data_IF_893693517207
#
_entry.id   IF_893693517207
#
_cell.length_a   1.000
_cell.length_b   1.000
_cell.length_c   1.000
_cell.angle_alpha   90.00
_cell.angle_beta   90.00
_cell.angle_gamma   90.00
#
_symmetry.space_group_name_H-M   'P 1'
#
loop_
_entity.id
_entity.type
_entity.pdbx_description
1 polymer ?
#
# COMPACT_ATOMS: atom_id res chain seq x y z
N UNK A 1 -0.40 25.27 26.59
CA UNK A 1 -1.74 25.64 25.57
C UNK A 1 -1.32 25.46 24.26
N UNK A 2 -1.50 24.60 23.64
CA UNK A 2 -1.31 24.19 22.23
C UNK A 2 -1.93 22.75 21.44
N UNK A 3 -3.38 22.64 21.76
CA UNK A 3 -3.65 21.74 21.25
C UNK A 3 -4.21 21.93 19.60
N UNK A 4 -3.24 20.71 19.12
CA UNK A 4 -3.29 20.55 17.55
C UNK A 4 -4.83 19.87 17.20
N UNK A 5 -5.76 20.20 17.37
CA UNK A 5 -6.81 19.37 16.48
C UNK A 5 -6.65 19.42 15.04
N UNK A 6 -6.71 17.67 14.45
CA UNK A 6 -6.51 17.12 13.21
C UNK A 6 -7.90 16.15 13.96
N UNK A 7 -9.46 16.18 13.39
CA UNK A 7 -10.01 16.56 12.11
C UNK A 7 -10.19 15.05 11.77
N UNK A 8 -11.69 14.49 11.63
CA UNK A 8 -11.83 13.41 11.25
C UNK A 8 -11.85 12.56 9.82
N UNK A 9 -10.73 11.62 9.76
CA UNK A 9 -10.47 10.82 8.86
C UNK A 9 -12.39 9.99 8.50
N UNK A 10 -12.60 10.69 7.19
CA UNK A 10 -13.86 10.17 6.46
C UNK A 10 -13.72 10.55 5.25
N UNK A 11 -12.98 9.84 4.37
CA UNK A 11 -12.67 10.81 3.08
C UNK A 11 -12.44 9.58 2.08
N UNK A 12 -12.59 9.14 0.92
CA UNK A 12 -12.84 8.12 -0.26
C UNK A 12 -11.86 7.85 -0.89
N UNK A 13 -11.32 6.54 -1.30
CA UNK A 13 -10.01 6.32 -2.31
C UNK A 13 -10.79 7.15 -3.62
N UNK A 14 -10.12 7.80 -4.32
CA UNK A 14 -10.18 8.34 -5.88
C UNK A 14 -8.62 9.63 -5.40
N UNK A 15 -8.17 9.86 -6.51
CA UNK A 15 -7.25 9.00 -7.36
C UNK A 15 -5.76 9.21 -7.53
N UNK A 16 -5.73 8.13 -8.62
CA UNK A 16 -3.61 8.09 -8.74
C UNK A 16 -3.78 7.50 -10.46
N UNK A 17 -3.36 8.40 -11.21
CA UNK A 17 -2.63 8.39 -12.39
C UNK A 17 -1.53 9.19 -13.15
N UNK A 18 -0.85 9.01 -13.57
CA UNK A 18 0.18 10.11 -14.36
C UNK A 18 1.44 9.25 -14.18
N UNK A 19 1.87 8.65 -14.79
CA UNK A 19 2.83 8.15 -16.19
C UNK A 19 4.61 8.80 -16.17
N UNK A 20 5.35 7.87 -15.91
CA UNK A 20 6.86 8.26 -16.17
C UNK A 20 6.82 8.78 -17.85
N UNK A 21 7.87 9.28 -18.12
CA UNK A 21 9.18 9.20 -19.26
C UNK A 21 9.95 10.13 -18.99
N UNK A 22 11.41 9.65 -18.89
CA UNK A 22 12.74 10.23 -19.41
C UNK A 22 13.76 11.61 -19.35
N UNK A 23 14.56 11.14 -18.32
CA UNK A 23 16.06 11.67 -19.17
C UNK A 23 16.87 12.83 -18.72
N UNK A 24 18.20 12.34 -18.32
CA UNK A 24 19.45 12.98 -18.35
C UNK A 24 19.63 13.87 -17.52
N UNK A 25 20.83 14.01 -16.76
CA UNK A 25 22.60 14.47 -16.80
C UNK A 25 22.85 15.14 -15.66
N UNK A 26 23.99 14.45 -15.25
CA UNK A 26 24.75 15.14 -14.39
C UNK A 26 25.35 16.28 -13.50
N UNK A 27 25.75 15.84 -12.23
CA UNK A 27 27.48 16.16 -11.92
C UNK A 27 27.71 16.10 -10.32
N UNK A 28 28.79 14.98 -10.78
CA UNK A 28 29.14 14.52 -9.53
C UNK A 28 29.88 15.73 -8.82
N UNK A 29 29.85 15.99 -7.08
CA UNK A 29 31.27 16.19 -6.49
C UNK A 29 31.53 15.24 -5.32
N UNK A 30 33.16 14.77 -5.82
CA UNK A 30 33.78 13.96 -4.73
C UNK A 30 34.34 14.72 -3.38
N UNK A 31 34.22 14.72 -2.47
CA UNK A 31 35.18 14.88 -1.49
C UNK A 31 35.12 13.97 -0.25
N UNK A 32 36.72 12.88 -0.88
CA UNK A 32 38.04 12.45 -0.20
C UNK A 32 37.81 12.20 1.18
N UNK A 33 38.04 10.39 1.39
CA UNK A 33 39.39 10.09 1.56
C UNK A 33 39.91 10.88 3.37
N UNK A 34 39.75 10.00 4.29
CA UNK A 34 40.88 9.28 5.20
C UNK A 34 40.60 8.50 6.48
N UNK A 35 40.71 7.27 6.32
CA UNK A 35 41.25 6.33 7.19
C UNK A 35 43.05 6.71 7.94
N UNK A 36 42.87 6.51 9.52
CA UNK A 36 44.34 6.41 9.35
C UNK A 36 45.47 5.48 9.83
N UNK A 37 46.91 6.10 9.00
CA UNK A 37 47.50 5.48 9.62
C UNK A 37 48.64 5.30 10.65
N UNK A 38 49.43 4.46 11.20
CA UNK A 38 49.98 4.34 12.21
C UNK A 38 51.52 4.63 12.36
N UNK A 39 52.00 5.09 13.84
CA UNK A 39 52.75 4.74 14.69
C UNK A 39 54.28 5.46 13.57
N UNK A 40 55.25 6.36 14.17
CA UNK A 40 56.75 6.35 14.03
C UNK A 40 56.78 7.21 15.27
N UNK A 41 57.54 6.53 16.24
CA UNK A 41 58.91 7.06 17.41
C UNK A 41 59.90 7.94 16.73
N UNK A 42 59.72 8.82 17.12
CA UNK A 42 61.21 9.26 18.39
C UNK A 42 61.90 10.94 18.68
N UNK A 43 62.47 9.95 19.61
CA UNK A 43 62.87 11.52 20.64
C UNK A 43 63.71 12.71 20.22
N UNK A 44 63.22 13.80 21.33
CA UNK A 44 64.78 14.55 21.63
C UNK A 44 64.13 15.36 22.76
N UNK A 45 65.01 15.90 24.03
CA UNK A 45 64.62 16.20 25.19
C UNK A 45 64.51 17.62 24.82
N UNK A 46 63.94 18.44 26.25
CA UNK A 46 64.41 19.72 26.57
C UNK A 46 63.77 20.45 28.19
N UNK A 47 64.12 20.99 29.00
CA UNK A 47 63.59 21.12 30.27
C UNK A 47 62.28 22.66 30.55
N UNK A 48 61.88 22.48 31.17
CA UNK A 48 61.40 23.52 32.36
C UNK A 48 60.43 23.13 33.48
N UNK A 49 60.02 23.82 34.17
CA UNK A 49 59.54 23.01 35.72
C UNK A 49 58.64 24.24 35.99
N UNK A 50 57.08 23.85 36.54
CA UNK A 50 56.71 24.50 37.77
C UNK A 50 55.28 24.07 37.80
N UNK A 51 54.59 24.42 38.91
CA UNK A 51 53.56 23.38 39.64
C UNK A 51 51.96 23.31 39.01
N UNK A 52 51.12 22.89 38.89
CA UNK A 52 49.68 22.72 39.57
C UNK A 52 48.30 22.78 38.69
N UNK A 53 47.57 22.17 38.64
CA UNK A 53 46.13 22.40 38.80
C UNK A 53 45.43 23.03 37.46
N UNK A 54 45.01 21.41 36.79
CA UNK A 54 44.28 21.95 35.81
C UNK A 54 43.65 20.10 35.53
N UNK A 55 42.98 19.62 35.91
CA UNK A 55 41.98 18.47 35.70
C UNK A 55 41.06 19.75 34.85
N UNK A 56 40.30 18.52 33.87
CA UNK A 56 39.24 18.90 33.16
C UNK A 56 38.97 19.39 31.60
N UNK A 57 40.40 18.91 30.51
CA UNK A 57 40.22 18.88 29.14
C UNK A 57 40.54 17.65 28.14
N UNK A 58 39.54 16.06 29.06
CA UNK A 58 39.37 14.88 28.70
C UNK A 58 38.07 14.65 28.66
N UNK A 59 36.92 15.39 29.05
CA UNK A 59 35.94 15.19 29.02
C UNK A 59 35.12 15.93 28.01
N UNK A 60 35.22 16.21 26.67
CA UNK A 60 34.29 16.13 25.60
C UNK A 60 34.34 15.20 24.33
N UNK A 61 35.16 14.40 24.46
CA UNK A 61 35.14 13.46 23.58
C UNK A 61 34.23 11.92 23.82
N UNK A 62 34.40 11.98 24.93
CA UNK A 62 34.01 10.43 25.82
C UNK A 62 32.50 10.71 26.05
N UNK A 63 31.34 11.45 26.14
CA UNK A 63 30.41 11.58 25.93
C UNK A 63 29.28 11.22 24.59
N UNK A 64 29.98 11.19 23.86
CA UNK A 64 29.35 10.72 22.29
C UNK A 64 29.50 8.95 22.35
N UNK A 65 30.46 8.57 23.04
CA UNK A 65 30.42 6.87 22.75
C UNK A 65 29.83 6.32 23.86
N UNK A 66 29.30 6.42 24.85
CA UNK A 66 28.87 6.16 26.25
C UNK A 66 27.21 5.69 26.13
N UNK A 67 26.26 5.45 25.45
CA UNK A 67 25.48 4.94 24.99
C UNK A 67 24.93 4.07 23.83
N UNK A 68 26.11 3.28 23.78
CA UNK A 68 25.84 2.14 22.94
C UNK A 68 24.73 1.32 23.19
N UNK A 69 23.94 0.71 22.93
CA UNK A 69 22.64 0.07 23.41
C UNK A 69 22.90 -1.11 23.44
N UNK A 70 23.24 -1.94 24.29
CA UNK A 70 23.24 -3.79 24.28
C UNK A 70 22.28 -4.10 23.31
N UNK A 71 22.57 -5.93 22.67
CA UNK A 71 21.12 -6.24 22.63
C UNK A 71 20.12 -6.67 23.86
N UNK A 72 21.13 -6.41 25.39
CA UNK A 72 19.97 -6.70 26.02
C UNK A 72 19.12 -5.57 26.32
N UNK A 73 19.27 -4.77 26.82
CA UNK A 73 19.00 -3.21 26.86
C UNK A 73 17.63 -3.07 25.85
N UNK A 74 17.91 -3.44 23.86
CA UNK A 74 17.01 -4.16 23.29
C UNK A 74 15.81 -4.51 23.22
N UNK A 75 16.02 -6.14 24.00
CA UNK A 75 15.28 -6.89 24.21
C UNK A 75 14.07 -6.56 25.33
N UNK A 76 15.08 -6.05 26.35
CA UNK A 76 14.36 -6.00 27.80
C UNK A 76 13.35 -4.15 28.28
N UNK A 77 13.83 -3.32 26.92
CA UNK A 77 13.52 -2.13 27.39
C UNK A 77 13.41 -1.53 25.98
N UNK A 78 13.07 -1.67 25.17
CA UNK A 78 12.61 -1.17 24.22
C UNK A 78 11.81 -1.97 23.41
N UNK A 79 11.95 -2.86 22.80
CA UNK A 79 11.40 -4.27 21.89
C UNK A 79 10.24 -4.54 22.83
N UNK A 80 10.29 -4.31 24.31
CA UNK A 80 8.46 -4.67 25.04
C UNK A 80 7.85 -3.10 24.99
N UNK A 81 8.41 -2.42 24.40
CA UNK A 81 7.77 -0.85 24.51
C UNK A 81 7.03 -0.77 22.65
N UNK A 82 7.94 -1.58 22.09
CA UNK A 82 7.50 -0.64 20.51
C UNK A 82 6.53 -2.55 20.40
N UNK A 83 6.69 -3.71 20.82
CA UNK A 83 5.75 -4.24 20.87
C UNK A 83 4.17 -4.69 21.31
N UNK A 84 4.30 -4.40 22.46
CA UNK A 84 3.27 -3.33 22.95
C UNK A 84 2.13 -2.52 22.34
N UNK A 85 2.90 -1.75 21.74
CA UNK A 85 2.34 -0.16 20.74
C UNK A 85 1.81 -1.16 19.79
N UNK A 86 2.65 -1.76 19.04
CA UNK A 86 2.44 -3.07 17.74
C UNK A 86 0.78 -3.49 17.69
N UNK A 87 1.08 -3.87 19.11
CA UNK A 87 -0.39 -5.14 19.54
C UNK A 87 -1.43 -4.51 19.72
N UNK A 88 -1.02 -2.73 20.62
CA UNK A 88 -2.45 -1.98 20.29
C UNK A 88 -3.02 -1.14 19.09
N UNK A 89 -2.39 -1.15 18.11
CA UNK A 89 -2.21 -0.99 16.89
C UNK A 89 -2.92 -2.04 15.83
N UNK A 90 -2.82 -3.34 16.45
CA UNK A 90 -3.22 -4.05 15.41
C UNK A 90 -4.68 -4.62 16.16
N UNK A 91 -4.68 -4.61 17.53
CA UNK A 91 -6.07 -4.65 17.80
C UNK A 91 -7.33 -3.62 18.46
N UNK A 92 -6.69 -2.53 17.67
CA UNK A 92 -7.68 -1.25 17.82
C UNK A 92 -8.59 -1.58 16.67
N UNK A 93 -9.87 -0.84 17.64
CA UNK A 93 -11.36 -0.96 17.05
C UNK A 93 -11.28 0.64 17.01
N UNK A 94 -11.95 1.39 15.51
CA UNK A 94 -11.85 2.86 15.39
C UNK A 94 -12.67 3.54 15.71
N UNK A 95 -12.94 3.06 17.22
CA UNK A 95 -13.99 3.82 18.08
C UNK A 95 -13.26 4.15 19.37
N UNK A 96 -12.15 3.85 19.68
CA UNK A 96 -11.00 3.97 20.68
C UNK A 96 -9.86 4.93 20.52
N UNK A 97 -9.92 6.12 21.54
CA UNK A 97 -9.10 7.26 21.72
C UNK A 97 -7.79 6.59 21.74
N UNK A 98 -6.44 6.14 21.12
CA UNK A 98 -5.18 6.34 21.05
C UNK A 98 -3.89 6.65 21.86
N UNK A 99 -4.12 6.09 22.77
CA UNK A 99 -3.32 6.94 23.70
C UNK A 99 -1.84 6.39 23.96
N UNK A 100 -1.31 6.10 22.96
CA UNK A 100 -0.06 5.72 22.47
C UNK A 100 0.90 6.94 22.19
N UNK A 101 2.19 7.67 22.70
CA UNK A 101 2.11 8.85 22.25
C UNK A 101 3.10 8.14 20.68
N UNK A 102 3.14 8.52 19.63
CA UNK A 102 3.82 8.34 18.25
C UNK A 102 4.86 9.04 18.41
N UNK A 103 5.38 10.22 19.25
CA UNK A 103 6.68 10.54 19.88
C UNK A 103 7.85 9.75 20.42
N UNK A 104 7.11 8.85 21.15
CA UNK A 104 7.99 8.08 21.68
C UNK A 104 8.36 6.98 21.54
N UNK A 105 7.22 5.94 20.77
CA UNK A 105 7.34 5.05 19.85
C UNK A 105 8.04 5.29 18.73
N UNK A 106 8.05 6.24 17.89
CA UNK A 106 8.94 6.89 16.89
C UNK A 106 10.74 6.62 17.83
N UNK A 107 10.46 7.60 18.64
CA UNK A 107 12.54 8.05 19.25
C UNK A 107 12.61 6.30 19.59
N UNK A 108 12.14 5.59 20.08
CA UNK A 108 12.72 4.25 20.49
C UNK A 108 13.10 3.50 19.06
N UNK A 109 12.32 3.63 17.82
CA UNK A 109 12.27 2.82 16.66
C UNK A 109 13.99 4.05 16.43
N UNK A 110 13.96 5.16 16.23
CA UNK A 110 15.15 5.93 15.69
C UNK A 110 16.25 5.71 16.64
N UNK A 111 15.98 5.30 17.78
CA UNK A 111 17.68 4.56 18.79
C UNK A 111 17.65 3.18 18.20
N UNK A 112 17.17 2.53 17.93
CA UNK A 112 17.16 1.00 17.81
C UNK A 112 17.96 1.00 16.36
N UNK A 113 17.83 1.88 15.31
CA UNK A 113 18.24 2.28 14.17
C UNK A 113 19.46 2.50 14.40
N UNK A 114 19.79 3.42 14.82
CA UNK A 114 20.80 4.49 14.95
C UNK A 114 22.24 3.51 15.66
N UNK A 115 21.95 2.60 16.35
CA UNK A 115 22.54 1.80 17.70
C UNK A 115 22.56 0.30 16.62
N UNK A 116 22.42 0.47 15.22
CA UNK A 116 22.54 -0.68 14.13
C UNK A 116 21.72 -1.98 14.74
N UNK A 117 20.66 -1.85 15.68
CA UNK A 117 19.86 -3.32 15.39
C UNK A 117 18.64 -3.05 14.80
N UNK A 118 18.64 -2.86 13.37
CA UNK A 118 18.01 -2.82 12.42
C UNK A 118 17.18 -3.96 12.05
N UNK A 119 18.29 -4.72 11.80
CA UNK A 119 18.20 -6.13 11.31
C UNK A 119 17.25 -6.88 12.29
N UNK A 120 17.34 -6.64 13.46
CA UNK A 120 17.03 -7.73 14.76
C UNK A 120 15.24 -6.58 14.79
N UNK A 121 15.24 -5.50 14.63
CA UNK A 121 14.12 -4.51 14.89
C UNK A 121 13.00 -5.88 13.87
N UNK A 122 13.39 -5.43 12.30
CA UNK A 122 12.70 -5.95 11.42
C UNK A 122 11.83 -6.96 11.72
N UNK A 123 13.29 -8.43 12.15
CA UNK A 123 13.16 -9.44 12.02
C UNK A 123 11.80 -9.76 13.24
N UNK A 124 12.01 -9.00 14.44
CA UNK A 124 10.97 -9.18 15.32
C UNK A 124 9.93 -8.26 15.18
N UNK A 125 9.42 -7.38 14.27
CA UNK A 125 8.10 -6.73 13.82
C UNK A 125 7.50 -7.66 12.47
N UNK A 126 8.48 -8.63 11.67
CA UNK A 126 7.94 -9.25 11.01
C UNK A 126 7.25 -10.54 12.13
N UNK A 127 7.93 -11.10 13.02
CA UNK A 127 7.78 -12.37 13.32
C UNK A 127 6.66 -11.71 14.39
N UNK A 128 6.04 -10.60 15.32
CA UNK A 128 4.49 -9.86 15.78
C UNK A 128 3.99 -9.67 14.69
N UNK A 129 3.73 -9.63 13.95
CA UNK A 129 2.93 -8.68 12.72
C UNK A 129 2.22 -10.20 12.15
N UNK A 130 3.35 -11.55 11.60
CA UNK A 130 3.34 -12.81 11.54
C UNK A 130 2.24 -13.70 12.39
N UNK A 131 2.92 -13.74 13.81
CA UNK A 131 1.71 -13.92 15.01
C UNK A 131 0.56 -13.81 15.00
N UNK A 132 0.09 -12.70 15.29
CA UNK A 132 -0.94 -12.02 15.23
C UNK A 132 -1.94 -12.43 13.99
N UNK A 133 -1.15 -12.31 13.10
CA UNK A 133 -1.88 -12.56 11.50
C UNK A 133 -2.20 -14.23 11.67
N UNK A 134 -1.42 -14.65 12.13
CA UNK A 134 -1.90 -16.63 12.40
C UNK A 134 -3.28 -17.19 13.28
N UNK A 135 -3.30 -16.00 14.27
CA UNK A 135 -3.80 -15.59 15.44
C UNK A 135 -5.27 -15.80 14.39
N UNK A 136 -4.96 -14.68 13.90
CA UNK A 136 -6.91 -13.63 12.99
C UNK A 136 -6.98 -15.01 12.10
N UNK A 137 -6.04 -15.48 10.97
CA UNK A 137 -6.56 -16.99 10.49
C UNK A 137 -7.17 -17.84 11.27
N UNK A 138 -6.88 -18.17 12.37
CA UNK A 138 -7.65 -19.41 13.23
C UNK A 138 -8.97 -18.76 13.50
N UNK A 139 -9.16 -17.56 14.25
CA UNK A 139 -10.29 -16.63 14.33
C UNK A 139 -11.53 -17.37 13.15
N UNK A 140 -10.86 -16.36 12.09
CA UNK A 140 -11.34 -16.81 10.70
C UNK A 140 -11.69 -17.92 10.27
N UNK A 141 -10.68 -19.10 10.71
CA UNK A 141 -11.02 -20.61 9.97
C UNK A 141 -12.26 -21.10 11.14
N UNK A 142 -12.15 -20.86 12.50
CA UNK A 142 -13.81 -20.87 13.29
C UNK A 142 -14.95 -20.06 12.85
N UNK A 143 -15.13 -18.97 12.23
CA UNK A 143 -16.10 -18.48 12.08
C UNK A 143 -16.89 -19.21 11.33
N UNK A 144 -18.43 -19.68 10.95
CA UNK A 144 -19.00 -19.89 10.31
C UNK A 144 -18.78 -19.45 8.64
N UNK A 145 -19.46 -20.26 8.05
CA UNK A 145 -19.08 -20.14 6.55
C UNK A 145 -20.18 -18.90 6.11
N UNK A 146 -21.02 -18.59 6.82
CA UNK A 146 -22.27 -17.57 6.30
C UNK A 146 -21.58 -16.02 6.45
N UNK A 147 -20.78 -15.81 7.97
CA UNK A 147 -19.90 -14.95 8.12
C UNK A 147 -18.61 -14.42 8.10
N UNK A 148 -18.00 -15.72 7.38
CA UNK A 148 -16.36 -15.48 6.75
C UNK A 148 -16.46 -14.57 5.85
N UNK A 149 -17.25 -13.63 4.95
CA UNK A 149 -17.00 -13.34 4.07
C UNK A 149 -17.15 -11.40 5.09
N UNK A 150 -17.44 -10.77 5.75
CA UNK A 150 -18.09 -9.99 6.56
C UNK A 150 -17.00 -10.15 7.62
N UNK A 151 -16.41 -11.58 8.54
CA UNK A 151 -15.37 -11.60 9.15
C UNK A 151 -14.05 -11.40 8.22
N UNK A 152 -14.20 -11.47 6.76
CA UNK A 152 -12.50 -11.44 6.58
C UNK A 152 -12.41 -9.50 6.11
N UNK A 153 -13.64 -8.91 6.15
CA UNK A 153 -13.74 -7.70 5.38
C UNK A 153 -13.51 -6.51 6.60
N UNK A 154 -13.96 -7.34 7.66
CA UNK A 154 -13.24 -6.68 9.17
C UNK A 154 -11.42 -6.80 9.76
N UNK A 155 -11.33 -7.99 9.28
CA UNK A 155 -9.72 -8.14 9.37
C UNK A 155 -9.57 -7.34 8.43
N UNK A 156 -9.39 -7.61 7.32
CA UNK A 156 -8.55 -6.83 6.39
C UNK A 156 -8.34 -5.16 6.41
N UNK A 157 -9.80 -4.54 6.80
CA UNK A 157 -10.03 -3.41 7.09
C UNK A 157 -9.00 -2.70 8.28
N UNK A 158 -9.58 -3.32 9.82
CA UNK A 158 -8.49 -3.18 10.43
C UNK A 158 -7.04 -3.41 10.34
N UNK A 159 -6.73 -4.38 9.57
CA UNK A 159 -5.14 -4.71 9.11
C UNK A 159 -4.62 -4.01 8.85
N UNK A 160 -5.49 -2.99 7.47
CA UNK A 160 -4.67 -1.98 6.47
C UNK A 160 -4.89 -0.53 7.09
N UNK A 161 -5.97 -0.67 8.24
CA UNK A 161 -5.61 0.54 8.89
C UNK A 161 -4.67 0.56 10.02
N UNK A 162 -4.39 -0.25 10.24
CA UNK A 162 -3.08 -0.56 11.57
C UNK A 162 -2.01 -0.59 10.62
N UNK A 163 -1.55 -0.55 9.29
CA UNK A 163 -0.25 -0.50 8.97
C UNK A 163 -0.58 1.33 8.47
N UNK A 164 -1.44 2.39 8.20
CA UNK A 164 -1.15 3.18 8.18
C UNK A 164 -0.70 4.19 9.46
N UNK A 165 -0.99 3.49 10.19
CA UNK A 165 -0.11 3.89 12.04
C UNK A 165 1.35 3.37 11.69
N UNK A 166 1.03 2.08 11.99
CA UNK A 166 2.63 1.40 11.66
C UNK A 166 3.93 1.64 11.07
N UNK A 167 3.23 2.21 9.57
CA UNK A 167 4.42 1.90 8.79
C UNK A 167 4.77 3.13 8.73
N UNK A 168 4.09 4.72 9.25
CA UNK A 168 4.97 6.06 9.58
C UNK A 168 5.78 5.73 11.09
N UNK A 169 5.49 5.14 11.70
CA UNK A 169 6.36 4.68 12.71
C UNK A 169 7.72 3.72 12.96
N UNK A 170 7.58 3.72 11.49
CA UNK A 170 9.01 2.69 11.54
C UNK A 170 9.79 3.24 10.25
N UNK A 171 9.25 4.64 9.75
CA UNK A 171 9.43 5.00 8.28
C UNK A 171 10.97 5.00 8.15
N UNK A 172 11.74 5.49 9.67
CA UNK A 172 13.38 5.65 9.28
C UNK A 172 14.27 4.03 9.43
N UNK A 173 13.90 3.38 9.84
CA UNK A 173 14.31 1.75 9.46
C UNK A 173 13.43 1.37 8.16
N UNK A 174 12.25 1.81 7.81
CA UNK A 174 12.04 1.47 5.97
C UNK A 174 13.18 2.10 4.88
N UNK A 175 13.80 3.77 5.52
CA UNK A 175 14.31 4.41 4.75
C UNK A 175 15.83 3.78 4.73
N UNK A 176 16.06 3.39 5.82
CA UNK A 176 17.74 3.22 6.28
C UNK A 176 18.30 1.60 5.98
N UNK A 177 17.51 0.94 6.15
CA UNK A 177 17.73 -0.60 6.15
C UNK A 177 16.92 -1.27 4.73
N UNK A 178 15.23 -1.22 4.97
CA UNK A 178 14.46 -2.03 4.21
C UNK A 178 14.83 -1.72 2.64
N UNK A 179 14.65 -0.24 2.35
CA UNK A 179 14.98 0.68 0.88
C UNK A 179 16.41 0.31 0.51
N UNK A 180 17.42 0.57 1.77
CA UNK A 180 18.60 0.65 1.34
C UNK A 180 19.27 -0.65 1.21
N UNK A 181 19.61 -1.81 2.20
CA UNK A 181 19.84 -2.99 1.93
C UNK A 181 19.08 -4.04 1.15
N UNK A 182 17.91 -4.05 1.38
CA UNK A 182 16.85 -5.32 1.05
C UNK A 182 16.04 -5.24 -0.34
N UNK A 183 16.36 -3.56 -0.74
CA UNK A 183 15.73 -2.91 -1.85
C UNK A 183 14.18 -3.38 -1.84
N UNK A 184 13.55 -3.12 -0.73
CA UNK A 184 11.63 -3.16 -0.31
C UNK A 184 11.10 -2.14 0.18
N UNK A 185 10.03 -2.31 0.65
CA UNK A 185 9.04 -1.54 1.03
C UNK A 185 8.65 -2.38 2.37
N UNK A 186 8.49 -1.76 3.43
CA UNK A 186 7.69 -2.10 4.47
C UNK A 186 6.51 -2.49 4.30
N UNK A 187 5.56 -1.93 3.75
CA UNK A 187 4.54 -1.66 3.70
C UNK A 187 3.72 -2.95 2.83
N UNK A 188 5.06 -2.75 1.83
CA UNK A 188 4.57 -4.08 0.97
C UNK A 188 4.73 -5.77 1.51
N UNK A 189 6.15 -5.32 2.10
CA UNK A 189 6.23 -6.40 3.13
C UNK A 189 5.41 -7.07 4.00
N UNK A 190 4.47 -6.06 4.60
CA UNK A 190 4.06 -5.91 5.65
C UNK A 190 1.84 -6.35 4.59
N UNK A 191 1.83 -5.97 3.65
CA UNK A 191 0.88 -6.76 2.80
C UNK A 191 0.61 -8.19 2.20
N UNK A 192 1.94 -8.15 2.10
CA UNK A 192 2.27 -9.66 1.92
C UNK A 192 2.47 -10.48 3.00
N UNK A 193 2.55 -10.59 4.45
CA UNK A 193 2.33 -11.30 5.24
C UNK A 193 0.81 -11.54 5.40
N UNK A 194 0.09 -10.58 5.21
CA UNK A 194 -1.50 -10.86 5.67
C UNK A 194 -1.81 -11.45 3.69
N UNK A 195 -1.07 -11.41 3.01
CA UNK A 195 -1.59 -12.24 1.76
C UNK A 195 -0.89 -14.18 2.12
N UNK A 196 0.17 -13.90 2.48
CA UNK A 196 0.45 -15.48 2.93
C UNK A 196 -0.38 -16.09 4.10
N UNK A 197 -0.58 -15.67 5.04
CA UNK A 197 -1.41 -15.87 6.51
C UNK A 197 -2.41 -16.10 6.64
N UNK A 198 -2.68 -15.26 5.83
CA UNK A 198 -4.57 -15.19 5.92
C UNK A 198 -5.31 -15.38 4.56
N UNK A 199 -4.82 -14.42 3.90
CA UNK A 199 -5.83 -14.60 2.55
C UNK A 199 -5.57 -15.81 1.60
N UNK A 200 -4.24 -16.38 1.45
CA UNK A 200 -3.87 -17.48 0.75
C UNK A 200 -4.75 -18.68 1.53
N UNK A 201 -4.67 -18.78 2.85
CA UNK A 201 -5.82 -19.71 3.41
C UNK A 201 -7.33 -20.12 3.14
N UNK A 202 -7.82 -18.63 2.95
CA UNK A 202 -9.31 -18.43 2.97
C UNK A 202 -9.86 -18.01 1.61
N UNK A 203 -8.83 -17.64 0.45
CA UNK A 203 -9.32 -17.59 -1.19
C UNK A 203 -10.22 -18.45 -1.39
N UNK A 204 -9.95 -19.82 -1.05
CA UNK A 204 -10.39 -20.76 -1.86
C UNK A 204 -11.95 -20.97 -1.18
N UNK A 205 -12.26 -20.64 -0.18
CA UNK A 205 -13.53 -20.86 0.71
C UNK A 205 -14.16 -19.51 0.26
N UNK A 206 -13.58 -18.44 0.25
CA UNK A 206 -14.40 -16.99 0.15
C UNK A 206 -14.69 -17.14 -1.55
N UNK A 207 -13.79 -17.43 -2.22
CA UNK A 207 -14.29 -16.94 -3.45
C UNK A 207 -15.63 -17.35 -4.02
N UNK A 208 -16.10 -18.90 -3.40
CA UNK A 208 -17.10 -19.25 -3.93
C UNK A 208 -18.51 -18.60 -2.85
N UNK A 209 -17.83 -18.38 -1.92
CA UNK A 209 -19.53 -17.57 -1.33
C UNK A 209 -19.71 -16.39 -1.71
N UNK A 210 -18.53 -15.78 -2.06
CA UNK A 210 -18.69 -14.15 -2.81
C UNK A 210 -19.45 -14.54 -4.45
N UNK A 211 -19.03 -15.71 -5.23
CA UNK A 211 -19.64 -15.69 -6.47
C UNK A 211 -21.07 -16.30 -5.76
N UNK A 212 -21.82 -17.00 -4.85
CA UNK A 212 -23.25 -17.53 -4.28
C UNK A 212 -23.58 -16.32 -4.01
N UNK A 213 -22.98 -15.29 -3.10
CA UNK A 213 -23.72 -14.35 -2.80
C UNK A 213 -24.05 -13.08 -3.75
N UNK A 214 -23.40 -12.91 -4.89
CA UNK A 214 -23.32 -12.51 -6.09
C UNK A 214 -24.72 -12.70 -6.84
N UNK A 215 -24.88 -13.80 -6.93
CA UNK A 215 -26.25 -14.06 -7.28
C UNK A 215 -27.58 -14.75 -6.81
N UNK A 216 -27.42 -13.82 -4.94
CA UNK A 216 -28.74 -14.05 -4.46
C UNK A 216 -28.21 -12.56 -3.72
N UNK A 217 -29.65 -11.28 -4.07
CA UNK A 217 -29.75 -10.15 -3.71
C UNK A 217 -29.78 -9.88 -1.89
N UNK A 218 -29.01 -9.14 -1.60
CA UNK A 218 -29.12 -8.83 0.13
C UNK A 218 -28.40 -9.92 1.06
N UNK A 219 -27.75 -10.85 0.88
CA UNK A 219 -26.92 -11.62 1.44
C UNK A 219 -25.86 -11.72 2.01
N UNK A 220 -25.29 -10.48 1.57
CA UNK A 220 -23.99 -9.36 1.85
C UNK A 220 -24.44 -8.01 1.17
N UNK A 221 -23.71 -7.17 2.37
CA UNK A 221 -24.09 -5.52 2.02
C UNK A 221 -23.21 -5.15 0.80
N UNK A 222 -23.18 -4.79 -0.20
CA UNK A 222 -22.53 -4.65 -1.70
C UNK A 222 -21.09 -3.62 -1.43
N UNK A 223 -21.41 -2.51 -0.77
CA UNK A 223 -20.07 -1.67 -0.17
C UNK A 223 -19.01 -3.12 0.84
N UNK A 224 -19.67 -3.88 1.36
CA UNK A 224 -18.31 -5.29 2.05
C UNK A 224 -17.72 -5.64 0.33
N UNK A 225 -18.86 -6.24 -0.19
CA UNK A 225 -18.55 -7.27 -1.39
C UNK A 225 -17.13 -6.47 -2.19
N UNK A 226 -17.56 -4.99 -2.13
CA UNK A 226 -16.69 -4.30 -3.04
C UNK A 226 -15.14 -3.98 -2.11
N UNK A 227 -15.36 -3.90 -1.08
CA UNK A 227 -14.50 -3.71 0.01
C UNK A 227 -13.81 -5.42 -0.23
N UNK A 228 -14.08 -6.39 -0.15
CA UNK A 228 -13.55 -7.34 0.13
C UNK A 228 -13.01 -7.85 -1.52
N UNK A 229 -13.34 -7.30 -2.66
CA UNK A 229 -12.60 -7.89 -4.04
C UNK A 229 -11.58 -6.77 -4.12
N UNK A 230 -11.88 -5.55 -3.84
CA UNK A 230 -10.94 -5.03 -3.66
C UNK A 230 -9.36 -4.56 -3.39
N UNK A 231 -9.83 -5.52 -2.15
CA UNK A 231 -8.67 -5.71 -0.67
C UNK A 231 -7.97 -6.93 -1.77
N UNK A 232 -9.11 -8.12 -1.98
CA UNK A 232 -8.06 -8.82 -2.81
C UNK A 232 -7.28 -8.98 -3.74
N UNK A 233 -7.84 -7.85 -4.65
CA UNK A 233 -7.22 -7.27 -5.63
C UNK A 233 -5.66 -6.54 -5.07
N UNK A 234 -6.05 -5.64 -4.36
CA UNK A 234 -4.59 -4.68 -3.26
C UNK A 234 -3.82 -5.98 -2.81
N UNK A 235 -4.15 -7.18 -2.28
CA UNK A 235 -3.10 -7.82 -2.19
C UNK A 235 -2.42 -8.99 -2.97
N UNK A 236 -3.13 -9.60 -4.16
CA UNK A 236 -2.51 -10.16 -5.20
C UNK A 236 -3.86 -10.35 -6.52
N UNK A 237 -3.03 -9.65 -7.53
CA UNK A 237 -4.11 -9.42 -8.58
C UNK A 237 -4.02 -10.93 -8.94
N UNK A 238 -3.16 -11.78 -8.71
CA UNK A 238 -3.08 -13.26 -9.53
C UNK A 238 -4.22 -13.81 -9.25
N UNK A 239 -5.22 -13.43 -8.29
CA UNK A 239 -6.10 -14.30 -7.97
C UNK A 239 -7.85 -14.09 -8.90
N UNK A 240 -7.31 -12.77 -9.41
CA UNK A 240 -8.19 -12.48 -10.48
C UNK A 240 -8.96 -13.33 -11.18
N UNK A 241 -7.73 -14.50 -12.61
CA UNK A 241 -8.21 -15.75 -13.03
C UNK A 241 -9.04 -16.51 -12.82
N UNK A 242 -9.35 -16.57 -10.99
CA UNK A 242 -9.95 -17.67 -10.62
C UNK A 242 -11.75 -17.05 -10.56
N UNK A 243 -11.62 -15.79 -10.53
CA UNK A 243 -13.12 -15.14 -10.41
C UNK A 243 -13.40 -13.88 -11.26
N UNK A 244 -13.27 -13.84 -11.91
CA UNK A 244 -13.05 -12.62 -13.46
C UNK A 244 -13.98 -11.99 -13.22
N UNK A 245 -15.67 -12.49 -13.73
CA UNK A 245 -16.52 -11.47 -13.78
C UNK A 245 -16.64 -10.85 -12.23
N UNK A 246 -16.64 -11.42 -11.34
CA UNK A 246 -16.54 -10.70 -10.20
C UNK A 246 -15.52 -9.63 -10.01
N UNK A 247 -14.66 -9.92 -10.42
CA UNK A 247 -13.55 -8.80 -10.23
C UNK A 247 -13.97 -7.85 -11.50
N UNK A 248 -14.28 -7.95 -12.48
CA UNK A 248 -14.38 -7.11 -13.23
C UNK A 248 -15.41 -5.98 -13.47
N UNK A 249 -16.51 -6.35 -12.12
CA UNK A 249 -17.62 -5.85 -12.05
C UNK A 249 -16.77 -4.45 -10.53
N UNK A 250 -16.27 -4.60 -10.15
CA UNK A 250 -15.76 -3.91 -9.07
C UNK A 250 -14.20 -2.68 -9.17
N UNK A 251 -14.01 -3.49 -9.82
CA UNK A 251 -12.72 -2.72 -10.50
C UNK A 251 -12.73 -2.36 -12.67
N UNK A 252 -12.70 -1.35 -12.21
CA UNK A 252 -12.59 -0.82 -13.67
C UNK A 252 -11.24 -1.31 -14.30
N UNK A 253 -11.37 -1.82 -16.23
CA UNK A 253 -10.41 -2.30 -16.98
C UNK A 253 -9.68 -3.17 -16.76
N UNK A 254 -10.17 -4.41 -15.77
CA UNK A 254 -9.63 -5.65 -15.49
C UNK A 254 -9.72 -6.43 -16.62
N UNK A 255 -10.67 -6.37 -17.18
CA UNK A 255 -10.83 -7.12 -18.55
C UNK A 255 -9.52 -6.97 -19.78
N UNK A 256 -9.20 -7.70 -20.31
CA UNK A 256 -8.16 -7.24 -21.83
C UNK A 256 -9.05 -6.06 -22.46
N UNK A 257 -8.30 -5.11 -22.80
CA UNK A 257 -8.69 -4.08 -23.67
C UNK A 257 -9.25 -4.48 -25.08
N UNK A 258 -10.98 -4.58 -25.26
CA UNK A 258 -11.35 -5.09 -26.53
C UNK A 258 -10.73 -5.37 -27.84
N UNK A 259 -10.01 -6.05 -27.89
CA UNK A 259 -9.04 -5.72 -29.46
C UNK A 259 -10.78 -5.86 -30.66
N UNK A 260 -10.04 -5.17 -32.01
CA UNK A 260 -10.46 -5.18 -32.88
C UNK A 260 -11.27 -6.01 -33.66
N UNK A 261 -10.04 -7.23 -33.55
CA UNK A 261 -10.67 -8.44 -34.27
C UNK A 261 -11.32 -9.25 -33.50
N UNK A 262 -12.08 -8.20 -31.94
CA UNK A 262 -13.15 -9.21 -31.48
C UNK A 262 -14.41 -8.65 -31.73
N UNK A 263 -14.16 -8.09 -32.19
CA UNK A 263 -15.59 -7.04 -32.67
C UNK A 263 -16.72 -8.03 -33.22
N UNK A 264 -16.05 -9.32 -34.00
CA UNK A 264 -17.14 -9.59 -34.87
C UNK A 264 -18.15 -10.61 -33.89
N UNK A 265 -17.02 -10.69 -32.85
CA UNK A 265 -17.63 -12.05 -31.88
C UNK A 265 -18.01 -11.68 -31.19
N UNK A 266 -18.51 -10.10 -30.72
CA UNK A 266 -18.71 -9.32 -29.75
C UNK A 266 -20.47 -8.88 -31.00
N UNK A 267 -20.13 -8.60 -31.59
CA UNK A 267 -21.60 -8.34 -32.57
C UNK A 267 -22.40 -9.63 -32.56
N UNK A 268 -21.55 -10.72 -32.40
CA UNK A 268 -22.82 -12.19 -32.31
C UNK A 268 -23.33 -11.91 -31.34
N UNK A 269 -22.28 -11.86 -30.29
CA UNK A 269 -23.12 -12.55 -28.85
C UNK A 269 -24.31 -11.06 -28.68
N UNK A 270 -23.87 -10.12 -29.01
CA UNK A 270 -25.31 -8.83 -28.66
C UNK A 270 -26.39 -9.55 -29.53
N UNK A 271 -26.45 -9.81 -31.41
CA UNK A 271 -27.25 -10.49 -32.14
C UNK A 271 -28.19 -11.54 -30.82
N UNK A 272 -27.42 -12.59 -30.43
CA UNK A 272 -27.82 -14.09 -29.57
C UNK A 272 -28.53 -13.08 -28.74
N UNK A 273 -28.41 -11.87 -28.00
CA UNK A 273 -28.83 -11.65 -26.66
C UNK A 273 -30.17 -10.57 -26.99
N UNK A 274 -29.93 -9.92 -28.57
CA UNK A 274 -31.35 -9.36 -28.90
C UNK A 274 -32.63 -10.44 -29.51
N UNK A 275 -32.08 -11.72 -29.84
CA UNK A 275 -32.88 -12.75 -30.10
C UNK A 275 -33.70 -13.13 -28.28
N UNK A 276 -32.91 -13.52 -27.96
CA UNK A 276 -33.65 -13.76 -26.36
C UNK A 276 -34.28 -13.21 -25.72
N UNK A 277 -34.28 -11.68 -25.73
CA UNK A 277 -35.02 -10.57 -25.06
C UNK A 277 -35.87 -10.44 -26.10
N UNK A 278 -36.13 -10.72 -27.18
CA UNK A 278 -37.35 -10.58 -28.30
C UNK A 278 -37.97 -11.94 -27.70
N UNK A 279 -37.49 -12.62 -27.27
CA UNK A 279 -38.43 -14.28 -27.11
C UNK A 279 -39.34 -14.11 -26.05
N UNK A 280 -38.78 -13.82 -24.79
CA UNK A 280 -38.39 -13.15 -23.82
C UNK A 280 -39.77 -12.06 -23.90
N UNK A 281 -40.64 -11.65 -24.88
CA UNK A 281 -41.51 -10.73 -24.92
C UNK A 281 -40.89 -9.25 -24.66
N UNK A 282 -39.62 -8.59 -25.09
CA UNK A 282 -38.82 -7.44 -25.12
C UNK A 282 -38.99 -7.41 -26.17
N UNK A 283 -39.90 -6.85 -26.91
CA UNK A 283 -39.31 -7.04 -28.49
C UNK A 283 -39.60 -5.37 -29.04
N UNK A 284 -38.91 -4.92 -29.65
CA UNK A 284 -38.74 -3.62 -30.47
C UNK A 284 -39.93 -3.01 -30.48
N UNK A 285 -40.93 -2.43 -29.89
CA UNK A 285 -42.25 -1.30 -30.27
C UNK A 285 -41.66 -0.66 -30.76
N UNK A 286 -42.62 -0.40 -31.65
CA UNK A 286 -43.45 0.33 -32.61
C UNK A 286 -42.27 1.43 -32.66
N UNK A 287 -41.47 1.34 -33.96
CA UNK A 287 -39.98 2.62 -34.07
C UNK A 287 -41.06 3.73 -34.87
N UNK A 288 -42.25 3.73 -34.84
CA UNK A 288 -42.44 4.91 -35.69
C UNK A 288 -42.44 6.10 -35.50
N UNK A 289 -42.12 6.35 -34.27
CA UNK A 289 -42.51 7.36 -33.37
C UNK A 289 -40.91 7.45 -33.07
N UNK A 290 -39.98 7.57 -33.64
CA UNK A 290 -38.21 7.38 -33.35
C UNK A 290 -38.70 9.23 -34.62
N UNK A 291 -37.91 9.96 -34.40
CA UNK A 291 -37.46 11.72 -34.83
C UNK A 291 -36.92 11.01 -35.73
N UNK A 292 -37.50 11.04 -37.21
CA UNK A 292 -36.79 11.36 -38.45
C UNK A 292 -36.12 12.18 -38.46
N UNK A 293 -34.68 11.78 -38.18
CA UNK A 293 -33.43 12.86 -38.47
C UNK A 293 -33.39 12.83 -39.89
N UNK A 294 -34.20 14.28 -40.66
CA UNK A 294 -33.98 14.13 -42.06
C UNK A 294 -32.63 14.12 -42.54
N UNK A 295 -32.15 13.42 -43.55
CA UNK A 295 -30.68 12.93 -43.80
C UNK A 295 -30.80 14.39 -44.71
N UNK A 296 -30.61 15.55 -44.65
CA UNK A 296 -30.58 17.20 -45.42
C UNK A 296 -30.22 17.32 -44.40
N UNK A 297 -28.81 17.62 -43.57
CA UNK A 297 -28.67 19.06 -43.07
C UNK A 297 -27.35 18.62 -42.48
N UNK A 298 -25.95 18.03 -42.97
CA UNK A 298 -24.93 18.18 -43.24
C UNK A 298 -24.66 18.64 -44.41
N UNK A 299 -24.54 20.10 -44.57
CA UNK A 299 -23.83 20.49 -45.42
C UNK A 299 -22.47 21.18 -44.77
N UNK A 300 -21.46 20.31 -44.87
CA UNK A 300 -20.16 20.02 -44.89
C UNK A 300 -19.38 21.29 -45.38
N UNK A 301 -19.30 22.63 -45.73
CA UNK A 301 -19.09 23.58 -46.43
C UNK A 301 -17.43 23.56 -46.30
N UNK A 302 -16.52 23.04 -46.95
CA UNK A 302 -15.32 23.11 -47.49
C UNK A 302 -14.80 23.08 -49.14
N UNK A 303 -15.16 23.96 -49.49
CA UNK A 303 -14.08 24.48 -50.88
C UNK A 303 -13.32 23.61 -51.42
N UNK A 304 -13.97 23.94 -53.27
CA UNK A 304 -12.92 24.77 -54.22
C UNK A 304 -13.76 25.30 -55.47
N UNK A 305 -13.38 26.40 -56.02
CA UNK A 305 -12.37 26.81 -56.74
C UNK A 305 -12.21 26.18 -58.34
N UNK A 306 -13.23 27.08 -59.27
CA UNK A 306 -13.40 26.91 -60.36
C UNK A 306 -13.16 27.70 -60.84
N UNK A 307 -12.42 28.49 -61.90
CA UNK A 307 -12.24 29.54 -62.67
C UNK A 307 -13.01 29.06 -63.94
N UNK A 308 -13.77 29.35 -64.57
CA UNK A 308 -13.76 30.41 -65.77
C UNK A 308 -14.74 31.04 -66.91
N UNK A 309 -14.78 32.35 -67.06
CA UNK A 309 -15.11 33.12 -68.24
C UNK A 309 -16.38 33.66 -68.84
N UNK A 310 -16.53 34.78 -68.52
CA UNK A 310 -16.98 35.78 -69.82
C UNK A 310 -18.65 35.49 -69.74
N UNK A 311 -19.14 36.72 -70.12
CA UNK A 311 -18.89 37.73 -71.38
C UNK A 311 -20.30 38.74 -70.87
N UNK A 312 -19.89 39.89 -71.62
CA UNK A 312 -20.43 40.85 -71.70
C UNK A 312 -20.93 41.62 -70.40
#
# INVERSE_FOLDING_TARGET
DGVLKLSQCGGSMEEMQGVEDDNHNCRAEAVSVCSPAQVCVDSDSSSDTCESTSALLLDSTSKFLLNTMTAEEYRTVYWPKLERAIEHLLTQSSMEHISISYEQIYSHVYKCVCQQHSELLYSDLMWKIMSHLEQVSSELQASPPEDLTESFNVALTRYTAALHCIVPIFIYMNKFYIETKLNRDLRDDLMKLFSDHVAEKHVSTLLPLLKKAHSMPFQVKPSTMASVVKGLYALRPDWVPLAPALFSRFIPQIDAPALESQLPYYAAQDKTLQMELSQNGFSRGDQSRKRALNMNSVCCDTKSSELSKSNA
#
